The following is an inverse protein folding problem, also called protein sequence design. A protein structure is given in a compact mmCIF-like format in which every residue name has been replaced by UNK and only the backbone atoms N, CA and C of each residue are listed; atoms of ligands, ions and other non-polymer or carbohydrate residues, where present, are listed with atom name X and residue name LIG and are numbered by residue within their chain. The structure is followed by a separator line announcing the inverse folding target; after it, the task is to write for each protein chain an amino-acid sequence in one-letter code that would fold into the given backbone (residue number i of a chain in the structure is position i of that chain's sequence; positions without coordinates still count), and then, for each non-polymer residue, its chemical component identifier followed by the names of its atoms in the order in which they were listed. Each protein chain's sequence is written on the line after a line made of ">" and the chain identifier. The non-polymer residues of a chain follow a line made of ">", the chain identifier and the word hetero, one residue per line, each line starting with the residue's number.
data_IF_995390343266
#
_entry.id   IF_995390343266
#
_cell.length_a   1.000
_cell.length_b   1.000
_cell.length_c   1.000
_cell.angle_alpha   90.00
_cell.angle_beta   90.00
_cell.angle_gamma   90.00
#
_symmetry.space_group_name_H-M   'P 1'
#
loop_
_entity.id
_entity.type
_entity.pdbx_description
1 polymer ?
#
# COMPACT_ATOMS: atom_id res chain seq x y z
N UNK A 1 17.58 1.06 -39.14
CA UNK A 1 16.47 1.08 -39.76
C UNK A 1 15.39 -0.04 -39.62
N UNK A 2 14.79 0.21 -37.97
CA UNK A 2 14.32 -1.31 -37.15
C UNK A 2 12.89 -1.41 -36.83
N UNK A 3 11.97 -0.06 -37.03
CA UNK A 3 10.39 0.13 -36.94
C UNK A 3 9.40 0.01 -37.86
N UNK A 4 9.28 0.12 -39.01
CA UNK A 4 8.38 -0.12 -40.00
C UNK A 4 8.37 -1.46 -40.66
N UNK A 5 9.73 -1.90 -40.76
CA UNK A 5 9.67 -3.66 -41.52
C UNK A 5 8.96 -4.92 -40.35
N UNK A 6 9.13 -4.59 -39.49
CA UNK A 6 8.76 -5.37 -38.18
C UNK A 6 7.43 -5.50 -38.14
N UNK A 7 6.43 -3.99 -38.48
CA UNK A 7 4.81 -4.35 -38.66
C UNK A 7 4.12 -5.07 -39.47
N UNK A 8 4.80 -5.18 -40.72
CA UNK A 8 4.15 -5.92 -42.18
C UNK A 8 4.10 -7.37 -41.78
N UNK A 9 5.16 -7.75 -41.18
CA UNK A 9 5.34 -8.99 -41.78
C UNK A 9 4.94 -10.10 -40.06
N UNK A 10 4.62 -9.24 -39.30
CA UNK A 10 3.99 -10.16 -38.01
C UNK A 10 2.93 -9.77 -37.39
N UNK A 11 2.37 -8.81 -37.88
CA UNK A 11 0.62 -8.16 -37.59
C UNK A 11 0.92 -7.74 -36.35
N UNK A 12 -0.42 -7.56 -35.30
CA UNK A 12 -0.44 -7.35 -34.35
C UNK A 12 0.58 -7.87 -32.71
N UNK A 13 0.96 -7.31 -32.17
CA UNK A 13 1.55 -8.51 -31.22
C UNK A 13 0.66 -8.45 -30.38
N UNK A 14 0.61 -9.65 -29.60
CA UNK A 14 -0.44 -10.63 -28.49
C UNK A 14 0.53 -10.22 -26.87
N UNK A 15 1.17 -9.14 -26.95
CA UNK A 15 1.86 -8.51 -25.70
C UNK A 15 0.57 -7.60 -25.23
N UNK A 16 1.07 -7.68 -23.58
CA UNK A 16 -0.16 -6.62 -22.81
C UNK A 16 -0.44 -5.29 -23.27
N UNK A 17 -1.54 -5.37 -23.85
CA UNK A 17 -1.77 -3.35 -24.16
C UNK A 17 -1.25 -3.10 -23.02
N UNK A 18 -1.02 -1.40 -23.05
CA UNK A 18 -0.22 -1.03 -22.17
C UNK A 18 -1.03 0.80 -22.31
N UNK A 19 -0.74 2.05 -21.68
CA UNK A 19 -1.04 2.99 -21.98
C UNK A 19 -0.23 3.90 -22.90
N UNK A 20 0.71 2.87 -23.39
CA UNK A 20 1.61 4.14 -24.33
C UNK A 20 1.33 3.10 -25.84
N UNK A 21 0.50 2.06 -25.88
CA UNK A 21 0.27 1.12 -27.00
C UNK A 21 -1.36 1.03 -27.68
N UNK A 22 -1.88 2.05 -28.55
CA UNK A 22 -2.80 2.36 -29.10
C UNK A 22 -3.46 3.86 -29.27
N UNK A 23 -4.24 4.00 -30.25
CA UNK A 23 -4.58 5.47 -30.65
C UNK A 23 -5.93 5.72 -29.87
N UNK A 24 -6.07 6.39 -29.19
CA UNK A 24 -7.17 7.37 -28.29
C UNK A 24 -7.61 5.79 -27.23
N UNK A 25 -6.66 4.89 -26.76
CA UNK A 25 -6.88 3.70 -25.42
C UNK A 25 -6.83 4.66 -23.91
N UNK A 26 -7.28 5.08 -23.67
CA UNK A 26 -6.95 5.49 -22.25
C UNK A 26 -7.47 4.50 -21.22
N UNK A 27 -5.77 4.60 -20.64
CA UNK A 27 -6.05 3.46 -19.68
C UNK A 27 -4.56 4.00 -18.51
N UNK A 28 -5.05 3.77 -17.30
CA UNK A 28 -4.73 4.22 -16.45
C UNK A 28 -3.43 3.21 -15.94
N UNK A 29 -2.72 3.48 -14.85
CA UNK A 29 -1.85 2.59 -13.92
C UNK A 29 -2.01 1.77 -12.70
N UNK A 30 -3.45 2.11 -12.09
CA UNK A 30 -3.85 1.63 -10.61
C UNK A 30 -3.80 2.50 -9.57
N UNK A 31 -3.29 3.85 -9.85
CA UNK A 31 -3.54 4.86 -8.72
C UNK A 31 -4.37 4.84 -8.20
N UNK A 32 -6.10 4.52 -8.49
CA UNK A 32 -7.15 5.03 -8.01
C UNK A 32 -7.53 6.14 -8.21
N UNK A 33 -8.79 6.17 -7.93
CA UNK A 33 -9.29 7.90 -8.16
C UNK A 33 -9.58 8.45 -6.97
N UNK A 34 -9.26 9.91 -6.80
CA UNK A 34 -9.13 10.85 -6.28
C UNK A 34 -10.01 12.19 -5.89
N UNK A 35 -11.18 11.70 -6.95
CA UNK A 35 -12.16 12.42 -7.28
C UNK A 35 -13.11 12.08 -8.42
N UNK A 36 -13.68 13.32 -9.21
CA UNK A 36 -14.46 12.69 -10.40
C UNK A 36 -14.19 14.07 -11.63
N UNK A 37 -14.53 13.59 -12.36
CA UNK A 37 -15.00 14.49 -13.42
C UNK A 37 -16.16 15.03 -13.55
N UNK A 38 -16.09 16.69 -14.08
CA UNK A 38 -17.26 17.35 -14.13
C UNK A 38 -17.72 17.64 -15.75
N UNK A 39 -19.21 17.87 -15.80
CA UNK A 39 -19.55 17.69 -16.82
C UNK A 39 -18.63 18.39 -18.67
N UNK A 40 -18.24 19.37 -17.79
CA UNK A 40 -17.43 20.35 -19.05
C UNK A 40 -15.88 19.68 -19.02
N UNK A 41 -15.38 18.36 -18.66
CA UNK A 41 -13.58 17.95 -18.31
C UNK A 41 -13.04 18.68 -17.47
N UNK A 42 -13.57 19.47 -16.94
CA UNK A 42 -12.50 19.55 -15.38
C UNK A 42 -12.74 18.08 -13.91
N UNK A 43 -11.66 18.32 -13.17
CA UNK A 43 -11.38 17.56 -12.26
C UNK A 43 -11.79 17.82 -10.59
N UNK A 44 -12.78 17.66 -10.14
CA UNK A 44 -13.03 17.83 -8.64
C UNK A 44 -12.25 16.84 -7.69
N UNK A 45 -11.25 17.28 -6.99
CA UNK A 45 -10.97 16.72 -6.11
C UNK A 45 -11.66 16.08 -4.76
N UNK A 46 -12.03 14.77 -3.92
CA UNK A 46 -12.30 14.37 -3.22
C UNK A 46 -11.31 14.79 -2.27
N UNK A 47 -11.27 15.29 -0.85
CA UNK A 47 -10.06 15.25 -0.16
C UNK A 47 -10.36 14.49 1.00
N UNK A 48 -11.54 13.25 1.06
CA UNK A 48 -12.18 12.09 1.84
C UNK A 48 -11.54 10.84 0.95
N UNK A 49 -10.93 10.89 -0.09
CA UNK A 49 -10.39 9.84 -1.28
C UNK A 49 -8.77 9.90 -1.21
N UNK A 50 -8.46 10.87 -0.95
CA UNK A 50 -6.74 11.51 -1.06
C UNK A 50 -6.22 10.75 0.46
N UNK A 51 -5.34 10.37 0.08
CA UNK A 51 -4.37 9.43 0.88
C UNK A 51 -3.40 10.52 1.94
N UNK A 52 -3.91 10.13 3.05
CA UNK A 52 -2.95 11.12 4.43
C UNK A 52 -1.86 9.78 4.89
N UNK A 53 -0.59 9.88 5.18
CA UNK A 53 0.16 9.36 5.50
C UNK A 53 0.69 10.14 7.09
N UNK A 54 -0.02 9.55 7.98
CA UNK A 54 -0.06 9.75 9.84
C UNK A 54 1.34 9.50 10.09
N UNK A 55 2.15 10.00 10.22
CA UNK A 55 4.30 10.36 10.39
C UNK A 55 3.86 10.10 12.09
N UNK A 56 4.54 9.45 13.00
CA UNK A 56 4.07 9.66 14.40
C UNK A 56 5.74 10.41 14.42
N UNK A 57 5.84 11.34 15.81
CA UNK A 57 7.06 11.84 16.06
C UNK A 57 7.54 11.15 16.26
N UNK A 58 8.99 10.97 15.73
CA UNK A 58 10.63 10.12 16.03
C UNK A 58 11.61 10.03 16.57
N UNK A 59 11.57 11.90 17.37
CA UNK A 59 12.35 12.00 18.08
C UNK A 59 12.92 11.27 19.49
N UNK A 60 14.15 10.94 19.31
CA UNK A 60 14.68 9.98 20.81
C UNK A 60 13.38 8.31 20.91
N UNK A 61 13.74 8.14 19.65
CA UNK A 61 13.46 6.25 19.18
C UNK A 61 14.52 5.79 19.40
N UNK A 62 14.05 4.88 20.18
CA UNK A 62 15.59 3.66 21.00
C UNK A 62 15.44 2.56 19.73
N UNK A 63 14.74 2.24 19.16
CA UNK A 63 14.55 1.45 18.16
C UNK A 63 15.31 1.53 16.92
N UNK A 64 16.07 0.76 16.35
CA UNK A 64 16.94 1.00 14.94
C UNK A 64 16.53 -0.25 13.82
N UNK A 65 16.18 -0.03 12.68
CA UNK A 65 16.21 -0.91 11.57
C UNK A 65 16.79 -2.21 11.49
N UNK A 66 18.05 -2.14 12.57
CA UNK A 66 18.34 -3.75 12.50
C UNK A 66 18.65 -3.51 14.12
N UNK A 67 19.03 -4.93 14.50
CA UNK A 67 19.09 -5.65 15.96
C UNK A 67 20.33 -6.91 15.45
N UNK A 68 21.08 -6.91 17.11
CA UNK A 68 22.29 -7.54 16.99
C UNK A 68 21.81 -9.17 16.72
N UNK A 69 23.26 -9.44 15.83
CA UNK A 69 22.74 -11.05 15.15
C UNK A 69 22.97 -11.37 16.85
N UNK A 70 23.61 -11.36 17.87
CA UNK A 70 23.37 -12.11 19.47
C UNK A 70 22.43 -12.49 20.09
N UNK A 71 21.33 -11.92 19.25
CA UNK A 71 19.88 -12.06 19.78
C UNK A 71 19.36 -13.57 19.43
N UNK A 72 18.75 -14.16 20.53
CA UNK A 72 18.36 -15.54 20.52
C UNK A 72 17.07 -15.16 19.54
N UNK A 73 16.63 -15.69 18.31
CA UNK A 73 15.51 -16.56 18.00
C UNK A 73 14.53 -16.51 18.88
N UNK A 74 13.23 -16.51 19.21
CA UNK A 74 11.91 -16.67 19.59
C UNK A 74 11.13 -17.31 18.49
N UNK A 75 10.55 -18.43 18.92
CA UNK A 75 9.67 -18.95 18.12
C UNK A 75 8.12 -18.84 18.35
N UNK A 76 7.00 -18.71 17.94
CA UNK A 76 5.96 -18.81 18.47
C UNK A 76 4.90 -18.18 17.87
N UNK A 77 3.58 -18.54 17.48
CA UNK A 77 2.81 -17.97 16.83
C UNK A 77 2.03 -17.03 18.17
N UNK A 78 1.65 -15.59 17.73
CA UNK A 78 0.46 -14.88 19.08
C UNK A 78 -1.04 -15.47 18.92
N UNK A 79 -1.39 -16.19 19.73
CA UNK A 79 -2.78 -16.64 19.86
C UNK A 79 -3.97 -15.24 20.70
N UNK A 80 -5.29 -15.60 20.24
CA UNK A 80 -6.19 -14.95 21.12
C UNK A 80 -6.18 -15.11 22.37
N UNK A 81 -6.08 -16.62 23.38
CA UNK A 81 -5.62 -16.57 24.53
C UNK A 81 -4.69 -15.72 25.19
N UNK A 82 -3.45 -15.57 24.59
CA UNK A 82 -2.53 -14.64 25.05
C UNK A 82 -2.82 -13.57 25.06
N UNK A 83 -3.41 -12.74 24.38
CA UNK A 83 -4.42 -11.65 24.21
C UNK A 83 -4.94 -11.40 25.67
N UNK A 84 -6.34 -12.14 25.48
CA UNK A 84 -6.47 -12.17 26.77
C UNK A 84 -6.41 -12.40 28.85
N UNK A 85 -5.78 -13.62 28.49
CA UNK A 85 -4.30 -13.85 29.87
C UNK A 85 -3.69 -12.43 29.81
N UNK A 86 -2.99 -11.72 28.88
CA UNK A 86 -2.21 -10.77 29.14
C UNK A 86 -3.71 -9.74 30.07
N UNK A 87 -4.28 -9.33 29.66
CA UNK A 87 -5.45 -8.30 29.86
C UNK A 87 -5.86 -8.41 31.67
N UNK A 88 -6.26 -9.89 31.50
CA UNK A 88 -6.89 -10.24 33.24
C UNK A 88 -5.66 -10.13 33.72
N UNK A 89 -4.21 -10.17 33.43
CA UNK A 89 -2.90 -9.85 35.14
C UNK A 89 -2.99 -8.36 34.63
N UNK A 90 -3.46 -7.41 33.77
CA UNK A 90 -2.90 -6.16 33.66
C UNK A 90 -4.41 -5.48 34.49
N UNK A 91 -5.54 -6.22 35.08
CA UNK A 91 -6.30 -5.60 36.01
C UNK A 91 -5.74 -5.39 37.54
N UNK A 92 -5.66 -4.07 37.87
CA UNK A 92 -4.94 -4.19 39.27
C UNK A 92 -6.05 -4.25 40.18
N UNK A 93 -5.43 -5.00 41.03
CA UNK A 93 -6.81 -5.72 42.19
C UNK A 93 -7.61 -5.38 42.42
N UNK A 94 -8.62 -5.86 42.75
CA UNK A 94 -10.37 -5.22 43.12
C UNK A 94 -10.30 -4.18 44.29
N UNK A 95 -10.16 -2.86 43.49
CA UNK A 95 -10.84 -1.76 44.97
C UNK A 95 -11.93 -2.40 46.00
N UNK A 96 -10.92 -3.26 46.46
CA UNK A 96 -12.09 -4.09 48.48
C UNK A 96 -12.16 -2.60 48.82
N UNK A 97 -13.35 -2.02 48.74
CA UNK A 97 -14.17 -1.15 49.71
C UNK A 97 -15.27 -2.15 50.14
#
# INVERSE_FOLDING_TARGET
>A
MFGITRCLTRGASRQQLTSKRGRNHYKGTGSGAMGRHTKRGGYLIEWEKVRSFVVPDLTDFKLLPYVSRSTQKTTGAFTAKDYFRKSEAVVPEKIAS
#
